data_IF_845487360388
#
_entry.id   IF_845487360388
#
_cell.length_a   1.000
_cell.length_b   1.000
_cell.length_c   1.000
_cell.angle_alpha   90.00
_cell.angle_beta   90.00
_cell.angle_gamma   90.00
#
_symmetry.space_group_name_H-M   'P 1'
#
loop_
_entity.id
_entity.type
_entity.pdbx_description
1 polymer ?
#
# COMPACT_ATOMS: atom_id res chain seq x y z
N UNK A 1 -3.66 55.53 23.14
CA UNK A 1 -2.95 56.72 22.13
C UNK A 1 -2.73 55.26 20.52
N UNK A 2 -3.74 55.56 20.04
CA UNK A 2 -3.79 56.33 18.80
C UNK A 2 -3.03 55.58 17.69
N UNK A 3 -3.69 55.94 16.53
CA UNK A 3 -4.77 55.48 15.14
C UNK A 3 -4.29 54.99 13.94
N UNK A 4 -5.16 54.37 13.38
CA UNK A 4 -5.71 54.81 11.76
C UNK A 4 -4.66 54.38 10.84
N UNK A 5 -4.31 53.86 9.46
CA UNK A 5 -5.03 53.79 8.78
C UNK A 5 -5.44 52.27 8.15
N UNK A 6 -6.86 52.10 7.34
CA UNK A 6 -7.16 50.96 6.88
C UNK A 6 -6.91 51.40 5.22
N UNK A 7 -6.90 50.51 4.10
CA UNK A 7 -7.31 50.23 3.05
C UNK A 7 -7.62 48.67 2.52
N UNK A 8 -8.78 48.64 1.80
CA UNK A 8 -9.36 48.16 1.24
C UNK A 8 -9.67 48.53 -0.05
N UNK A 9 -9.60 47.23 -1.16
CA UNK A 9 -10.11 47.02 -2.19
C UNK A 9 -11.12 45.42 -2.52
N UNK A 10 -12.09 45.24 -2.66
CA UNK A 10 -12.94 44.35 -3.64
C UNK A 10 -12.53 44.07 -4.50
N UNK A 11 -12.27 42.80 -5.56
CA UNK A 11 -12.71 43.16 -7.00
C UNK A 11 -13.89 41.63 -6.47
N UNK A 12 -15.25 41.74 -7.44
CA UNK A 12 -16.58 40.50 -7.39
C UNK A 12 -16.81 40.49 -9.02
N UNK A 13 -16.98 39.44 -9.09
CA UNK A 13 -18.00 38.88 -10.36
C UNK A 13 -17.77 39.38 -11.81
N UNK A 14 -17.71 38.35 -12.57
CA UNK A 14 -18.82 37.94 -13.52
C UNK A 14 -18.62 36.68 -14.28
N UNK A 15 -19.66 35.70 -13.81
CA UNK A 15 -19.76 34.56 -14.29
C UNK A 15 -20.79 35.02 -15.60
N UNK A 16 -20.55 34.62 -17.20
CA UNK A 16 -21.36 34.37 -18.19
C UNK A 16 -21.49 33.13 -18.85
N UNK A 17 -22.90 32.75 -18.63
CA UNK A 17 -23.68 31.26 -18.84
C UNK A 17 -24.04 32.03 -20.17
N UNK A 18 -24.37 31.47 -21.79
CA UNK A 18 -25.44 31.80 -22.69
C UNK A 18 -26.45 31.45 -22.30
N UNK A 19 -28.04 31.07 -23.28
CA UNK A 19 -29.35 30.64 -22.52
C UNK A 19 -29.26 29.42 -23.14
N UNK A 20 -30.42 29.05 -22.48
CA UNK A 20 -31.40 27.48 -23.63
C UNK A 20 -32.43 28.11 -24.11
N UNK A 21 -33.35 28.03 -24.96
CA UNK A 21 -34.12 28.07 -25.59
C UNK A 21 -34.90 27.13 -25.22
N UNK A 22 -36.49 27.13 -25.06
CA UNK A 22 -37.38 25.78 -24.76
C UNK A 22 -38.58 26.33 -25.82
N UNK A 23 -39.08 24.68 -26.65
CA UNK A 23 -40.15 24.44 -26.89
C UNK A 23 -41.30 24.99 -27.97
N UNK A 24 -41.64 24.51 -29.26
CA UNK A 24 -42.94 24.93 -29.74
C UNK A 24 -42.24 24.10 -31.26
N UNK A 25 -43.42 23.19 -31.72
CA UNK A 25 -44.30 22.85 -31.24
C UNK A 25 -45.31 22.48 -32.61
N UNK A 26 -45.09 21.03 -32.87
CA UNK A 26 -45.61 19.85 -33.63
C UNK A 26 -46.29 20.42 -34.81
N UNK A 27 -46.94 19.57 -36.20
CA UNK A 27 -46.71 18.21 -36.38
C UNK A 27 -46.01 17.94 -37.57
N UNK A 28 -45.30 16.20 -37.42
CA UNK A 28 -45.74 15.33 -39.05
C UNK A 28 -44.96 13.99 -38.17
N UNK A 29 -46.32 12.81 -38.29
CA UNK A 29 -45.56 11.59 -38.65
C UNK A 29 -46.15 10.72 -40.06
N UNK A 30 -45.72 9.48 -40.40
CA UNK A 30 -45.08 8.74 -39.65
C UNK A 30 -43.92 8.05 -40.55
N UNK A 31 -43.51 7.19 -40.46
CA UNK A 31 -43.78 5.68 -40.82
C UNK A 31 -43.33 4.78 -40.21
N UNK A 32 -44.20 3.31 -39.47
CA UNK A 32 -43.37 2.49 -38.59
C UNK A 32 -42.51 1.48 -39.86
N UNK A 33 -41.38 0.83 -38.59
CA UNK A 33 -41.45 -0.62 -38.60
C UNK A 33 -41.02 -1.48 -37.99
N UNK A 34 -42.04 -2.20 -37.23
CA UNK A 34 -41.56 -3.15 -36.47
C UNK A 34 -41.20 -4.83 -36.45
N UNK A 35 -39.99 -5.18 -36.19
CA UNK A 35 -39.77 -6.70 -35.95
C UNK A 35 -38.28 -6.98 -34.59
N UNK A 36 -38.79 -7.19 -33.71
CA UNK A 36 -39.07 -8.61 -32.87
C UNK A 36 -38.66 -9.65 -33.18
N UNK A 37 -37.49 -10.36 -32.14
CA UNK A 37 -37.18 -11.63 -31.94
C UNK A 37 -36.29 -12.18 -30.80
N UNK A 38 -37.02 -12.85 -30.15
CA UNK A 38 -36.08 -13.74 -29.04
C UNK A 38 -35.10 -13.58 -28.38
N UNK A 39 -34.67 -13.55 -27.30
CA UNK A 39 -35.09 -14.78 -26.15
C UNK A 39 -34.59 -15.54 -26.16
N UNK A 40 -33.34 -15.86 -26.07
CA UNK A 40 -32.52 -17.41 -25.92
C UNK A 40 -32.48 -17.36 -24.51
N UNK A 41 -32.35 -19.11 -23.96
CA UNK A 41 -33.10 -19.31 -22.89
C UNK A 41 -31.90 -19.44 -21.55
N UNK A 42 -32.06 -18.70 -20.52
CA UNK A 42 -31.12 -19.56 -19.49
C UNK A 42 -31.04 -21.34 -19.00
N UNK A 43 -30.30 -21.61 -19.32
CA UNK A 43 -29.68 -23.23 -19.49
C UNK A 43 -29.57 -23.58 -17.93
N UNK A 44 -30.68 -24.09 -17.72
CA UNK A 44 -30.80 -24.79 -16.09
C UNK A 44 -30.52 -26.49 -15.73
N UNK A 45 -29.02 -26.76 -15.38
CA UNK A 45 -28.48 -27.93 -15.40
C UNK A 45 -29.63 -28.90 -14.37
N UNK A 46 -29.65 -30.14 -14.76
CA UNK A 46 -30.65 -31.31 -13.87
C UNK A 46 -29.24 -31.52 -12.67
N UNK A 47 -30.20 -31.36 -12.00
CA UNK A 47 -29.36 -32.25 -10.52
C UNK A 47 -30.02 -33.43 -10.45
N UNK A 48 -29.40 -34.99 -10.69
CA UNK A 48 -29.88 -36.07 -10.02
C UNK A 48 -29.44 -36.37 -8.07
N UNK A 49 -30.56 -37.19 -7.97
CA UNK A 49 -29.96 -38.18 -6.65
C UNK A 49 -29.52 -39.06 -6.77
N UNK A 50 -28.28 -39.64 -6.36
CA UNK A 50 -27.37 -40.79 -6.17
C UNK A 50 -26.97 -40.47 -4.52
N UNK A 51 -27.67 -41.51 -3.96
CA UNK A 51 -27.00 -42.40 -2.30
C UNK A 51 -26.16 -43.04 -2.92
N UNK A 52 -25.01 -43.00 -2.40
CA UNK A 52 -23.72 -44.06 -1.91
C UNK A 52 -22.98 -43.37 -1.19
N UNK A 53 -22.39 -44.34 0.12
CA UNK A 53 -22.24 -43.88 1.27
C UNK A 53 -20.43 -44.18 0.94
N UNK A 54 -19.66 -43.56 1.11
CA UNK A 54 -18.11 -44.31 1.33
C UNK A 54 -17.01 -43.07 1.81
N UNK A 55 -17.57 -43.14 3.46
CA UNK A 55 -15.99 -41.95 3.97
C UNK A 55 -15.05 -42.44 4.17
N UNK A 56 -14.15 -41.94 3.44
CA UNK A 56 -13.02 -41.53 2.76
C UNK A 56 -12.13 -40.28 3.66
N UNK A 57 -11.83 -40.81 5.06
CA UNK A 57 -11.06 -39.56 5.93
C UNK A 57 -9.73 -39.95 5.25
N UNK A 58 -9.61 -38.70 4.69
CA UNK A 58 -8.15 -38.19 3.89
C UNK A 58 -7.36 -38.05 5.41
N UNK A 59 -6.27 -38.67 6.12
CA UNK A 59 -5.29 -38.07 6.84
C UNK A 59 -5.22 -36.83 6.48
N UNK A 60 -5.66 -35.96 7.56
CA UNK A 60 -5.11 -34.36 7.50
C UNK A 60 -3.34 -34.16 8.13
N UNK A 61 -2.62 -34.41 7.02
CA UNK A 61 -1.48 -34.07 6.99
C UNK A 61 -1.24 -32.89 7.39
N UNK A 62 -1.49 -32.39 8.36
CA UNK A 62 -0.65 -31.01 9.45
C UNK A 62 0.81 -31.30 9.18
N UNK A 63 1.49 -31.11 7.70
CA UNK A 63 2.63 -30.93 7.83
C UNK A 63 2.67 -29.71 8.13
N UNK A 64 3.17 -29.92 9.84
CA UNK A 64 3.40 -28.31 10.43
C UNK A 64 3.88 -27.39 9.81
N UNK A 65 3.90 -26.50 9.43
CA UNK A 65 4.57 -25.24 8.41
C UNK A 65 5.62 -25.46 8.48
N UNK A 66 6.42 -25.57 7.83
CA UNK A 66 8.29 -25.29 7.89
C UNK A 66 8.19 -23.95 8.76
N UNK A 67 9.44 -23.73 9.73
CA UNK A 67 9.59 -22.59 9.99
C UNK A 67 10.43 -21.68 8.85
N UNK A 68 9.10 -21.59 8.28
CA UNK A 68 9.28 -19.60 7.42
C UNK A 68 10.20 -19.26 8.60
N UNK A 69 11.30 -18.52 8.71
CA UNK A 69 11.84 -17.64 9.10
C UNK A 69 11.26 -16.52 9.01
N UNK A 70 10.05 -16.37 9.49
CA UNK A 70 9.34 -15.29 10.15
C UNK A 70 10.47 -14.21 10.81
N UNK A 71 10.47 -13.01 10.29
CA UNK A 71 10.72 -11.69 11.23
C UNK A 71 10.10 -11.97 13.00
N UNK A 72 10.58 -12.00 13.55
CA UNK A 72 10.14 -12.49 14.94
C UNK A 72 9.08 -11.25 15.47
N UNK A 73 7.86 -11.97 15.36
CA UNK A 73 6.00 -10.77 16.10
C UNK A 73 6.62 -10.09 17.09
N UNK A 74 7.63 -10.48 17.93
CA UNK A 74 7.87 -9.53 19.14
C UNK A 74 8.83 -8.91 19.16
N UNK A 75 9.88 -8.15 17.55
CA UNK A 75 11.16 -7.21 17.10
C UNK A 75 10.19 -6.11 16.86
N UNK A 76 10.39 -5.13 16.98
CA UNK A 76 9.57 -3.99 16.53
C UNK A 76 9.26 -3.78 14.86
N UNK A 77 8.99 -2.41 15.05
CA UNK A 77 9.32 -1.84 13.26
C UNK A 77 10.38 -2.27 12.59
N UNK A 78 10.56 -3.00 11.55
CA UNK A 78 11.69 -2.58 11.08
C UNK A 78 12.03 -1.61 9.89
N UNK A 79 13.08 -1.43 9.41
CA UNK A 79 13.33 -0.23 8.80
C UNK A 79 14.03 -0.90 7.38
N UNK A 80 13.96 -0.09 5.90
CA UNK A 80 14.71 -0.57 4.73
C UNK A 80 15.70 0.42 4.72
N UNK A 81 16.80 -0.06 4.01
CA UNK A 81 18.17 0.51 3.69
C UNK A 81 18.84 -0.24 2.40
N UNK A 82 19.70 0.32 2.21
CA UNK A 82 20.98 -0.05 1.08
C UNK A 82 22.30 -0.47 1.63
N UNK A 83 22.82 -1.74 1.26
CA UNK A 83 23.89 -1.90 1.35
C UNK A 83 24.84 -0.86 0.40
N UNK A 84 26.08 -0.16 1.35
CA UNK A 84 26.32 0.74 0.26
C UNK A 84 27.86 -0.16 0.57
N UNK A 85 28.43 -0.86 1.39
CA UNK A 85 30.21 -1.08 1.12
C UNK A 85 30.11 -2.28 2.63
N UNK A 86 31.12 -2.47 2.58
CA UNK A 86 32.15 -3.11 4.10
C UNK A 86 33.36 -1.92 4.36
N UNK A 87 33.52 -1.41 5.69
CA UNK A 87 34.86 -1.02 5.97
C UNK A 87 35.43 -1.64 7.46
N UNK A 88 36.58 -1.60 7.97
CA UNK A 88 37.41 -1.62 9.17
C UNK A 88 37.00 -0.56 9.96
N UNK A 89 36.36 -0.51 10.93
CA UNK A 89 36.58 0.49 11.80
C UNK A 89 37.95 -0.11 12.86
N UNK A 90 38.35 1.32 13.78
CA UNK A 90 39.28 0.92 14.63
C UNK A 90 38.69 1.22 15.82
N UNK A 91 38.35 0.63 17.04
CA UNK A 91 38.15 0.55 18.36
C UNK A 91 39.36 1.62 19.06
N UNK A 92 39.05 2.31 20.06
CA UNK A 92 40.27 2.51 21.22
C UNK A 92 41.36 1.68 21.94
N UNK A 93 40.43 0.74 21.71
CA UNK A 93 41.10 -0.38 22.21
C UNK A 93 42.68 -1.03 21.08
N UNK A 94 42.64 -0.15 20.23
CA UNK A 94 43.21 -0.97 18.87
C UNK A 94 42.58 -1.98 17.92
N UNK A 95 41.50 -2.56 18.48
CA UNK A 95 40.55 -3.67 18.11
C UNK A 95 39.92 -3.00 16.37
N UNK A 96 40.50 -3.67 15.53
CA UNK A 96 39.67 -3.97 13.97
C UNK A 96 38.15 -4.14 13.72
N UNK A 97 37.36 -3.88 13.66
CA UNK A 97 35.87 -4.23 13.49
C UNK A 97 35.45 -4.06 12.24
N UNK A 98 35.52 -5.43 11.14
CA UNK A 98 34.65 -5.24 10.26
C UNK A 98 33.48 -5.43 9.82
N UNK A 99 32.74 -3.58 9.58
CA UNK A 99 31.32 -3.21 9.34
C UNK A 99 30.98 -3.19 8.12
N UNK A 100 29.07 -3.66 8.31
CA UNK A 100 28.48 -3.32 7.12
C UNK A 100 27.96 -1.68 7.51
N UNK A 101 28.55 -1.00 6.19
CA UNK A 101 27.93 0.26 5.81
C UNK A 101 26.46 0.02 5.50
N UNK A 102 25.81 0.43 5.72
CA UNK A 102 23.95 0.87 5.29
C UNK A 102 23.91 1.93 5.37
N UNK A 103 23.27 2.56 3.48
CA UNK A 103 23.21 3.76 3.64
C UNK A 103 21.18 4.03 3.91
N UNK A 104 21.19 4.69 4.28
CA UNK A 104 19.47 5.65 4.10
C UNK A 104 19.03 6.11 2.79
N UNK A 105 18.16 6.49 2.34
CA UNK A 105 17.40 7.40 1.54
C UNK A 105 16.12 7.79 1.92
N UNK A 106 15.62 8.45 1.34
CA UNK A 106 14.22 9.57 1.09
C UNK A 106 13.15 7.89 0.66
N UNK A 107 12.27 7.95 1.72
CA UNK A 107 11.94 6.73 2.29
C UNK A 107 11.80 6.19 3.76
N UNK A 108 11.28 5.17 4.13
CA UNK A 108 10.79 4.31 4.97
C UNK A 108 9.60 5.46 6.12
N UNK A 109 8.40 5.42 5.12
CA UNK A 109 7.12 5.50 5.19
C UNK A 109 6.26 4.99 5.40
N UNK A 110 5.11 4.49 6.24
CA UNK A 110 4.26 3.73 6.21
C UNK A 110 3.17 4.23 5.45
N UNK A 111 3.36 3.12 4.59
CA UNK A 111 2.33 3.04 3.44
C UNK A 111 0.30 2.69 3.83
N UNK A 112 0.31 1.43 4.51
CA UNK A 112 -0.10 1.21 4.73
C UNK A 112 -0.56 -0.07 6.26
N UNK A 113 -1.41 0.31 7.30
CA UNK A 113 -1.61 -0.17 8.33
C UNK A 113 -2.69 -1.69 7.98
N UNK A 114 -2.40 -2.33 8.34
CA UNK A 114 -3.06 -4.14 8.15
C UNK A 114 -3.48 -4.29 9.96
N UNK A 115 -4.92 -5.12 9.75
CA UNK A 115 -5.37 -5.34 10.98
C UNK A 115 -6.07 -6.90 10.58
N UNK A 116 -6.18 -7.51 12.13
CA UNK A 116 -6.60 -8.79 12.11
C UNK A 116 -8.30 -8.79 11.41
N UNK A 117 -8.92 -7.57 11.62
CA UNK A 117 -10.14 -7.76 11.11
C UNK A 117 -9.93 -7.00 9.77
N UNK A 118 -9.23 -7.04 9.27
CA UNK A 118 -9.33 -6.21 7.52
C UNK A 118 -8.49 -7.36 6.51
N UNK A 119 -7.23 -7.53 7.27
CA UNK A 119 -6.15 -8.58 6.31
C UNK A 119 -6.24 -10.00 6.98
N UNK A 120 -6.69 -10.48 8.32
CA UNK A 120 -6.33 -11.43 8.84
C UNK A 120 -5.00 -11.92 9.43
N UNK A 121 -4.62 -10.63 10.14
CA UNK A 121 -2.85 -10.32 10.54
C UNK A 121 -3.08 -9.05 10.88
N UNK A 122 -1.98 -8.57 11.87
CA UNK A 122 -1.17 -7.18 12.29
C UNK A 122 -0.16 -7.03 11.47
N UNK A 123 -0.15 -6.13 10.77
CA UNK A 123 1.15 -5.70 10.03
C UNK A 123 1.03 -4.33 9.77
N UNK A 124 2.38 -3.53 9.66
CA UNK A 124 2.98 -2.30 9.00
C UNK A 124 3.51 -2.54 8.05
N UNK A 125 2.87 -1.85 6.69
CA UNK A 125 3.62 -1.89 5.62
C UNK A 125 4.38 -0.62 5.12
N UNK A 126 5.63 -0.80 5.02
CA UNK A 126 6.92 0.28 4.72
C UNK A 126 7.10 0.60 3.93
N UNK A 127 7.30 2.04 2.76
CA UNK A 127 8.08 2.19 1.78
C UNK A 127 9.19 2.60 1.72
N UNK A 128 9.88 2.59 0.70
CA UNK A 128 11.51 2.53 0.88
C UNK A 128 11.76 3.38 -0.42
N UNK A 129 12.70 4.23 -0.65
CA UNK A 129 13.84 4.72 -2.00
C UNK A 129 12.73 5.58 -2.74
N UNK A 130 12.73 6.88 -2.68
CA UNK A 130 12.09 7.69 -3.70
C UNK A 130 12.15 7.36 -5.34
N UNK A 131 11.22 7.24 -5.93
CA UNK A 131 11.08 7.46 -7.22
C UNK A 131 10.62 8.35 -8.02
N UNK A 132 11.02 8.49 -9.43
CA UNK A 132 10.22 9.40 -9.96
C UNK A 132 9.25 8.53 -10.73
N UNK A 133 7.53 8.99 -10.72
CA UNK A 133 6.40 8.82 -11.16
C UNK A 133 6.57 8.01 -12.14
N UNK A 134 6.75 8.36 -13.40
CA UNK A 134 7.30 7.31 -14.63
C UNK A 134 8.10 5.92 -14.59
N UNK A 135 8.40 5.66 -13.18
CA UNK A 135 8.88 4.48 -12.92
C UNK A 135 8.24 3.33 -11.79
N UNK A 136 6.89 3.92 -11.67
CA UNK A 136 6.01 2.99 -11.07
C UNK A 136 4.73 2.97 -12.28
N UNK A 137 4.22 1.74 -12.03
CA UNK A 137 2.81 1.80 -12.78
C UNK A 137 1.78 1.78 -12.06
N UNK A 138 0.64 2.06 -12.62
CA UNK A 138 -0.77 2.91 -12.91
C UNK A 138 -1.08 2.46 -11.16
N UNK A 139 -0.73 1.06 -10.72
CA UNK A 139 -2.09 0.24 -9.37
C UNK A 139 -1.09 0.83 -8.07
N UNK A 140 0.66 0.82 -8.26
CA UNK A 140 1.24 0.95 -7.57
C UNK A 140 1.24 2.52 -6.64
N UNK A 141 1.00 3.58 -7.71
CA UNK A 141 1.42 4.54 -7.98
C UNK A 141 0.08 5.46 -6.95
N UNK A 142 -1.35 4.80 -7.44
CA UNK A 142 -2.67 4.74 -7.21
C UNK A 142 -3.08 4.39 -5.79
N UNK A 143 -2.51 3.21 -5.11
CA UNK A 143 -1.74 2.44 -4.06
C UNK A 143 -1.21 4.07 -3.20
N UNK A 144 -0.42 4.33 -3.58
CA UNK A 144 0.51 5.45 -2.75
C UNK A 144 -0.39 6.91 -2.72
N UNK A 145 -0.51 6.92 -3.41
CA UNK A 145 -1.84 8.59 -4.08
C UNK A 145 -2.78 8.17 -2.82
N UNK A 146 -3.38 6.95 -2.56
CA UNK A 146 -4.30 7.06 -1.78
C UNK A 146 -4.22 7.07 -0.16
N UNK A 147 -2.45 7.32 -0.02
CA UNK A 147 -2.49 7.43 1.52
C UNK A 147 -1.68 8.38 1.27
N UNK A 148 -1.36 9.54 0.15
CA UNK A 148 -0.96 10.74 -0.02
C UNK A 148 0.87 10.67 0.13
N UNK A 149 1.72 9.37 -0.03
CA UNK A 149 2.90 9.40 -0.06
C UNK A 149 3.10 9.25 -1.59
N UNK A 150 4.42 9.83 -1.37
CA UNK A 150 5.62 10.14 -2.86
C UNK A 150 5.93 8.61 -3.32
N UNK A 151 5.90 8.97 -4.52
CA UNK A 151 6.55 7.50 -5.69
C UNK A 151 7.43 6.90 -4.56
N UNK A 152 7.47 5.74 -4.18
CA UNK A 152 8.78 4.47 -3.24
C UNK A 152 8.68 3.15 -4.33
N UNK A 153 9.87 2.89 -4.48
CA UNK A 153 10.09 1.94 -4.87
C UNK A 153 9.80 0.51 -4.57
N UNK A 154 9.92 0.07 -3.60
CA UNK A 154 9.98 -0.78 -2.25
C UNK A 154 9.11 -0.79 -1.22
N UNK A 155 8.51 -1.62 -1.28
CA UNK A 155 7.18 -1.84 -0.41
C UNK A 155 7.78 -3.30 0.35
N UNK A 156 7.60 -2.87 1.90
CA UNK A 156 7.86 -4.18 3.06
C UNK A 156 6.73 -4.18 4.12
N UNK A 157 6.34 -5.39 4.28
CA UNK A 157 5.72 -5.49 5.34
C UNK A 157 6.21 -6.57 6.94
N UNK A 158 5.96 -5.63 7.61
CA UNK A 158 6.59 -6.25 8.80
C UNK A 158 5.32 -6.39 9.73
N UNK A 159 5.09 -7.52 10.11
CA UNK A 159 4.05 -8.35 11.09
C UNK A 159 4.58 -7.86 12.44
N UNK A 160 3.81 -7.18 13.47
CA UNK A 160 3.65 -7.40 14.61
C UNK A 160 2.55 -7.87 15.29
N UNK A 161 2.36 -7.79 16.63
CA UNK A 161 1.65 -7.96 17.82
C UNK A 161 0.76 -7.41 17.76
N UNK A 162 1.10 -5.89 17.72
CA UNK A 162 0.04 -4.38 18.20
C UNK A 162 0.20 -3.70 16.56
N UNK A 163 -0.69 -3.07 15.98
CA UNK A 163 -0.05 -1.76 15.59
C UNK A 163 -0.57 -0.64 15.37
N UNK A 164 -0.92 -1.05 17.19
CA UNK A 164 -1.51 0.79 17.60
C UNK A 164 -0.21 1.67 17.43
N UNK A 165 -0.95 3.28 17.56
CA UNK A 165 0.40 4.40 17.14
C UNK A 165 0.47 3.96 15.74
N UNK A 166 0.57 3.70 14.93
CA UNK A 166 1.09 3.38 13.55
C UNK A 166 0.30 4.56 12.38
N UNK A 167 0.25 5.17 11.81
CA UNK A 167 -0.72 5.97 10.88
C UNK A 167 -0.10 5.54 9.48
N UNK A 168 -0.86 6.04 8.42
CA UNK A 168 -0.40 6.30 6.91
C UNK A 168 0.03 7.48 6.81
N UNK A 169 0.85 7.49 5.93
CA UNK A 169 2.12 8.52 5.81
C UNK A 169 2.92 8.81 6.94
N UNK A 170 2.83 8.45 8.04
CA UNK A 170 3.89 8.49 9.20
C UNK A 170 5.18 8.08 8.42
N UNK A 171 6.01 8.86 8.90
CA UNK A 171 7.45 8.81 8.53
C UNK A 171 8.17 8.04 9.83
N UNK A 172 8.92 6.90 9.53
CA UNK A 172 9.95 6.09 10.30
C UNK A 172 11.24 7.12 10.58
N UNK A 173 11.78 7.66 12.10
CA UNK A 173 12.99 8.18 11.97
C UNK A 173 13.73 7.33 12.85
N UNK A 174 15.30 6.89 11.94
CA UNK A 174 15.88 5.79 12.48
C UNK A 174 16.81 6.36 13.69
N UNK A 175 17.09 7.67 14.25
CA UNK A 175 17.92 7.53 15.41
C UNK A 175 16.74 7.31 16.42
N UNK A 176 15.80 7.42 16.50
CA UNK A 176 14.18 7.05 17.26
C UNK A 176 14.04 5.73 17.79
N UNK A 177 14.63 4.80 16.45
CA UNK A 177 14.23 3.35 16.68
C UNK A 177 15.36 2.49 16.50
N UNK A 178 16.38 3.16 16.33
CA UNK A 178 17.85 1.68 16.63
C UNK A 178 18.89 3.06 17.53
N UNK A 179 19.57 2.11 19.16
CA UNK A 179 20.62 3.08 19.61
C UNK A 179 21.97 2.17 19.72
N UNK A 180 22.99 2.93 20.10
CA UNK A 180 24.36 1.84 19.81
C UNK A 180 24.05 0.80 20.99
N UNK A 181 25.02 -0.28 20.23
CA UNK A 181 24.71 -1.43 21.35
C UNK A 181 23.24 -2.17 20.85
N UNK A 182 22.39 -1.98 20.16
CA UNK A 182 21.40 -3.04 19.72
C UNK A 182 21.63 -3.70 19.05
N UNK A 183 20.96 -5.34 19.42
CA UNK A 183 21.20 -6.01 18.07
C UNK A 183 19.79 -5.98 17.35
N UNK A 184 20.31 -6.48 16.06
CA UNK A 184 19.24 -6.58 14.82
C UNK A 184 19.55 -7.49 13.86
N UNK A 185 18.26 -7.87 13.52
CA UNK A 185 18.59 -8.87 12.41
C UNK A 185 17.99 -8.22 10.92
N UNK A 186 19.43 -8.42 10.47
CA UNK A 186 19.35 -8.11 8.84
C UNK A 186 18.95 -9.03 7.68
N UNK A 187 17.85 -8.52 6.80
CA UNK A 187 17.57 -9.64 6.02
C UNK A 187 17.84 -8.75 4.61
N UNK A 188 17.87 -9.63 3.17
CA UNK A 188 18.35 -9.46 1.96
C UNK A 188 18.23 -10.09 1.06
N UNK A 189 18.09 -10.14 -0.25
CA UNK A 189 18.33 -10.85 -1.68
C UNK A 189 20.30 -10.98 -1.39
N UNK A 190 20.55 -12.20 -0.99
CA UNK A 190 21.86 -12.88 -1.14
C UNK A 190 22.69 -12.60 -2.93
N UNK A 191 23.62 -12.49 -3.15
CA UNK A 191 24.14 -12.60 -4.89
C UNK A 191 23.75 -13.92 -5.26
N UNK A 192 23.26 -14.36 -6.26
CA UNK A 192 23.18 -15.70 -6.53
C UNK A 192 24.37 -16.12 -7.48
N UNK A 193 24.68 -17.35 -6.86
CA UNK A 193 26.05 -18.09 -7.55
C UNK A 193 25.42 -18.84 -9.44
#
# INVERSE_FOLDING_TARGET
MSAISSLSSSFSSLTLKPPNPSSHGTPNAPLSFTLRSSFIPLYKAPISKSSSSSSLSLPSSHSAPLPLIMSSMEAGIGVMGTKLGMISCFEESGTVVPVTVIGFREGNIVTQVKTEATDGYNAVQVGYRRVRDRKLTKPEMGHLEKSGIIPLRHLQEFRLQSVEGFEPNQRLVLDELFKEGDLVDVSGTTIGN
#
